data_IF_952902960579
#
_entry.id   IF_952902960579
#
_cell.length_a   1.000
_cell.length_b   1.000
_cell.length_c   1.000
_cell.angle_alpha   90.00
_cell.angle_beta   90.00
_cell.angle_gamma   90.00
#
_symmetry.space_group_name_H-M   'P 1'
#
loop_
_entity.id
_entity.type
_entity.pdbx_description
1 polymer ?
#
# COMPACT_ATOMS: atom_id res chain seq x y z
N UNK A 1 26.93 28.49 0.25
CA UNK A 1 25.96 28.04 1.06
C UNK A 1 25.87 26.22 1.30
N UNK A 2 25.02 26.01 0.22
CA UNK A 2 24.31 24.92 -0.41
C UNK A 2 25.79 23.58 -0.36
N UNK A 3 26.88 24.13 -1.10
CA UNK A 3 27.90 22.97 -1.30
C UNK A 3 28.80 22.80 0.14
N UNK A 4 28.32 23.73 1.07
CA UNK A 4 28.85 23.48 2.60
C UNK A 4 28.06 22.49 2.99
N UNK A 5 26.35 22.12 2.36
CA UNK A 5 25.94 20.90 3.40
C UNK A 5 26.13 19.96 1.96
N UNK A 6 27.21 19.49 1.35
CA UNK A 6 26.40 18.62 0.28
C UNK A 6 25.59 18.81 -0.46
N UNK A 7 25.05 19.86 -0.90
CA UNK A 7 23.78 19.78 -1.25
C UNK A 7 23.81 20.36 -2.91
N UNK A 8 22.82 19.81 -3.43
CA UNK A 8 22.49 20.15 -5.15
C UNK A 8 20.97 21.11 -5.28
N UNK A 9 21.66 21.77 -6.55
CA UNK A 9 20.36 22.51 -6.85
C UNK A 9 19.91 21.44 -8.48
N UNK A 10 18.77 21.54 -8.79
CA UNK A 10 17.95 20.83 -9.33
C UNK A 10 17.00 21.75 -10.47
N UNK A 11 17.47 22.15 -11.53
CA UNK A 11 16.38 22.94 -12.69
C UNK A 11 15.62 22.10 -13.45
N UNK A 12 14.53 22.34 -14.03
CA UNK A 12 14.00 21.19 -15.18
C UNK A 12 14.48 20.74 -16.15
N UNK A 13 15.77 21.64 -16.87
CA UNK A 13 16.75 21.15 -17.34
C UNK A 13 17.92 20.31 -17.13
N UNK A 14 17.56 19.62 -15.76
CA UNK A 14 18.64 18.95 -15.46
C UNK A 14 17.98 17.16 -15.56
N UNK A 15 18.76 16.52 -16.11
CA UNK A 15 18.96 14.82 -16.39
C UNK A 15 18.27 14.48 -15.25
N UNK A 16 18.49 14.88 -13.81
CA UNK A 16 17.87 14.22 -12.64
C UNK A 16 17.14 14.83 -12.29
N UNK A 17 16.18 15.76 -12.67
CA UNK A 17 14.80 16.46 -12.59
C UNK A 17 14.04 15.19 -12.83
N UNK A 18 13.10 14.99 -11.68
CA UNK A 18 11.88 14.26 -11.81
C UNK A 18 10.82 14.93 -12.97
N UNK A 19 10.74 13.55 -13.88
CA UNK A 19 10.27 13.99 -15.10
C UNK A 19 8.68 14.01 -14.82
N UNK A 20 7.93 13.69 -13.64
CA UNK A 20 6.19 13.60 -13.31
C UNK A 20 6.45 15.00 -13.39
N UNK A 21 7.28 15.96 -12.61
CA UNK A 21 6.62 17.32 -12.01
C UNK A 21 6.04 18.33 -13.28
N UNK A 22 6.45 17.95 -14.68
CA UNK A 22 5.41 18.70 -15.56
C UNK A 22 4.40 18.81 -15.69
N UNK A 23 3.96 17.78 -15.20
CA UNK A 23 2.75 17.47 -15.15
C UNK A 23 2.06 18.63 -14.36
N UNK A 24 2.13 19.38 -13.21
CA UNK A 24 2.07 20.36 -12.69
C UNK A 24 1.61 21.85 -12.83
N UNK A 25 2.56 21.73 -14.64
CA UNK A 25 2.05 22.41 -15.78
C UNK A 25 2.70 24.00 -15.67
N UNK A 26 1.67 25.19 -15.08
CA UNK A 26 2.39 26.52 -14.47
C UNK A 26 2.74 25.96 -12.89
N UNK A 27 2.18 25.31 -11.90
CA UNK A 27 2.99 24.86 -10.56
C UNK A 27 3.98 24.24 -10.77
N UNK A 28 4.59 24.00 -12.16
CA UNK A 28 5.91 23.41 -11.73
C UNK A 28 6.68 23.90 -10.78
N UNK A 29 7.75 23.40 -10.18
CA UNK A 29 8.69 24.01 -9.10
C UNK A 29 9.87 24.80 -10.25
N UNK A 30 10.52 25.91 -10.06
CA UNK A 30 11.67 26.65 -11.07
C UNK A 30 12.87 26.11 -10.66
N UNK A 31 13.43 24.95 -9.46
CA UNK A 31 14.23 24.50 -9.10
C UNK A 31 13.55 24.07 -7.41
N UNK A 32 14.41 22.52 -7.38
CA UNK A 32 14.90 21.62 -6.22
C UNK A 32 15.93 21.60 -5.80
N UNK A 33 16.11 22.25 -4.39
CA UNK A 33 16.97 22.41 -3.32
C UNK A 33 17.81 20.94 -2.78
N UNK A 34 18.87 20.06 -2.98
CA UNK A 34 18.52 18.48 -2.57
C UNK A 34 19.58 18.07 -1.94
N UNK A 35 19.49 18.01 -0.66
CA UNK A 35 20.37 16.97 0.12
C UNK A 35 20.36 15.33 0.31
N UNK A 36 21.47 14.92 0.03
CA UNK A 36 21.58 13.16 0.07
C UNK A 36 21.74 13.04 -1.66
N UNK A 37 21.08 11.82 -2.02
CA UNK A 37 21.14 11.49 -3.67
C UNK A 37 20.92 12.43 -4.45
N UNK A 38 21.61 12.97 -5.48
CA UNK A 38 21.41 14.28 -6.14
C UNK A 38 20.42 13.75 -7.44
N UNK A 39 20.14 12.44 -7.83
CA UNK A 39 19.50 11.72 -8.55
C UNK A 39 18.09 11.75 -8.48
N UNK A 40 17.61 12.31 -8.42
CA UNK A 40 15.70 12.54 -7.93
C UNK A 40 15.24 11.78 -9.39
N UNK A 41 15.55 12.04 -10.44
CA UNK A 41 14.78 11.29 -11.23
C UNK A 41 14.74 9.61 -11.13
N UNK A 42 15.84 9.29 -10.82
CA UNK A 42 15.92 7.68 -10.91
C UNK A 42 15.35 7.41 -8.96
N UNK A 43 15.68 8.33 -8.47
CA UNK A 43 14.88 7.70 -7.21
C UNK A 43 13.41 7.86 -7.04
N UNK A 44 12.60 8.72 -7.86
CA UNK A 44 11.05 8.59 -7.83
C UNK A 44 10.75 7.98 -9.21
N UNK A 45 11.37 7.31 -9.99
CA UNK A 45 10.95 6.58 -10.98
C UNK A 45 9.91 5.84 -10.68
N UNK A 46 10.00 4.91 -9.71
CA UNK A 46 9.31 4.03 -9.19
C UNK A 46 8.89 3.98 -7.63
N UNK A 47 8.03 4.98 -7.37
CA UNK A 47 7.85 5.18 -5.70
C UNK A 47 6.09 5.59 -5.42
N UNK A 48 5.87 5.71 -4.26
CA UNK A 48 4.68 5.72 -3.63
C UNK A 48 4.81 7.36 -2.39
N UNK A 49 3.72 8.01 -2.57
CA UNK A 49 3.82 8.96 -1.69
C UNK A 49 2.86 8.29 -0.62
N UNK A 50 3.21 8.19 1.03
CA UNK A 50 2.65 7.59 1.93
C UNK A 50 2.79 8.65 2.79
N UNK A 51 1.53 9.61 2.80
CA UNK A 51 0.99 10.53 3.68
C UNK A 51 -0.01 10.63 4.72
N UNK A 52 -0.02 11.44 5.91
CA UNK A 52 -1.37 10.78 6.95
C UNK A 52 -1.06 12.28 7.81
N UNK A 53 -1.88 11.33 9.07
CA UNK A 53 -1.95 12.38 10.09
C UNK A 53 -0.48 12.80 10.52
N UNK A 54 -0.67 13.99 11.26
CA UNK A 54 0.79 14.69 12.52
C UNK A 54 0.45 13.68 13.75
N UNK A 55 -0.53 14.09 13.80
CA UNK A 55 -1.10 13.18 15.56
C UNK A 55 -1.31 11.96 14.79
N UNK A 56 -0.37 11.24 14.79
CA UNK A 56 -0.79 9.53 14.19
C UNK A 56 -1.51 9.04 15.32
N UNK A 57 -2.37 7.98 15.03
CA UNK A 57 -2.66 6.84 16.30
C UNK A 57 -1.22 5.65 16.17
N UNK A 58 -0.97 4.99 17.09
CA UNK A 58 -0.31 3.93 17.12
C UNK A 58 -0.76 2.99 16.30
N UNK A 59 -2.09 2.22 15.70
CA UNK A 59 -2.64 1.98 14.39
C UNK A 59 -1.63 2.06 13.29
N UNK A 60 -2.14 3.81 12.97
CA UNK A 60 -1.35 4.45 11.73
C UNK A 60 0.28 4.11 11.41
N UNK A 61 0.72 4.39 12.99
CA UNK A 61 2.15 4.46 12.45
C UNK A 61 2.59 3.19 12.28
N UNK A 62 2.02 2.01 12.70
CA UNK A 62 2.20 0.67 12.61
C UNK A 62 1.79 0.54 11.42
N UNK A 63 0.96 0.72 10.48
CA UNK A 63 0.16 0.65 9.35
C UNK A 63 1.49 1.65 7.98
N UNK A 64 1.71 2.82 8.44
CA UNK A 64 2.61 3.49 7.84
C UNK A 64 3.89 2.60 7.61
N UNK A 65 4.57 2.31 8.81
CA UNK A 65 6.14 1.81 8.82
C UNK A 65 5.96 0.35 8.11
N UNK A 66 4.63 -0.50 8.20
CA UNK A 66 4.88 -1.55 7.41
C UNK A 66 4.57 -1.89 6.09
N UNK A 67 3.70 -0.58 5.62
CA UNK A 67 3.25 -0.65 4.38
C UNK A 67 4.66 0.29 3.60
N UNK A 68 5.37 1.08 4.46
CA UNK A 68 6.77 1.81 3.78
C UNK A 68 7.32 0.57 3.83
N UNK A 69 7.73 -0.50 4.63
CA UNK A 69 8.62 -1.33 4.52
C UNK A 69 8.53 -2.32 3.57
N UNK A 70 6.79 -3.11 3.69
CA UNK A 70 6.91 -3.89 2.58
C UNK A 70 6.82 -3.14 0.89
N UNK A 71 6.56 -1.62 0.70
CA UNK A 71 7.16 -1.10 -0.81
C UNK A 71 8.38 -1.25 -0.91
N UNK A 72 9.62 -0.91 0.41
CA UNK A 72 10.95 -1.27 -0.11
C UNK A 72 11.02 -2.19 -0.63
N UNK A 73 11.31 -3.56 0.13
CA UNK A 73 10.61 -5.17 -0.16
C UNK A 73 10.38 -5.31 -1.74
N UNK A 74 9.50 -4.31 -2.71
CA UNK A 74 9.74 -4.44 -3.93
C UNK A 74 9.99 -3.39 -4.36
N UNK A 75 11.40 -3.00 -4.12
CA UNK A 75 11.95 -1.90 -4.76
C UNK A 75 10.72 -0.72 -5.08
N UNK A 76 10.24 -0.09 -4.25
CA UNK A 76 9.84 1.38 -4.53
C UNK A 76 9.89 1.85 -3.46
N UNK A 77 10.61 3.73 -3.64
CA UNK A 77 10.92 4.64 -2.93
C UNK A 77 10.04 5.04 -2.03
N UNK A 78 9.70 5.49 -1.13
CA UNK A 78 8.99 6.27 -0.33
C UNK A 78 8.93 7.38 -0.68
N UNK A 79 8.14 8.64 -0.25
CA UNK A 79 7.85 10.36 -0.73
C UNK A 79 6.90 10.34 0.54
N UNK A 80 7.67 11.28 0.89
CA UNK A 80 6.56 11.87 2.16
C UNK A 80 7.37 13.45 2.48
N UNK A 81 6.57 13.73 3.45
CA UNK A 81 7.09 15.73 3.86
C UNK A 81 7.82 15.49 5.26
N UNK A 82 8.16 14.64 5.58
CA UNK A 82 9.11 14.44 6.37
C UNK A 82 8.29 14.77 7.91
N UNK A 83 6.77 14.99 8.00
CA UNK A 83 5.99 15.97 9.52
C UNK A 83 6.01 14.53 10.27
N UNK A 84 5.44 14.87 11.73
CA UNK A 84 5.39 13.91 12.24
C UNK A 84 4.04 13.37 11.86
N UNK A 85 4.12 12.21 13.23
CA UNK A 85 3.00 11.12 12.52
C UNK A 85 3.58 10.23 11.56
N UNK A 86 1.98 10.04 10.64
CA UNK A 86 2.36 9.07 9.56
C UNK A 86 3.81 9.18 8.58
N UNK A 87 4.02 10.47 8.36
CA UNK A 87 5.35 11.01 7.31
C UNK A 87 6.57 10.28 8.13
N UNK A 88 6.72 10.35 9.53
CA UNK A 88 8.01 9.76 9.60
C UNK A 88 8.09 8.44 10.12
N UNK A 89 6.98 7.69 10.03
CA UNK A 89 6.73 6.47 10.45
C UNK A 89 6.75 5.81 8.69
N UNK A 90 6.74 6.06 7.95
CA UNK A 90 6.83 5.66 6.62
C UNK A 90 8.04 6.19 6.01
N UNK A 91 9.08 7.07 6.56
CA UNK A 91 10.19 7.45 6.43
C UNK A 91 10.76 6.31 7.03
N UNK A 92 10.73 5.94 8.81
CA UNK A 92 11.76 4.45 8.91
C UNK A 92 10.97 3.65 9.04
N UNK A 93 10.01 2.97 8.14
CA UNK A 93 9.17 1.98 7.47
C UNK A 93 10.58 1.71 5.83
N UNK A 94 10.96 2.63 6.04
CA UNK A 94 11.06 2.27 4.22
C UNK A 94 13.13 2.20 4.57
N UNK A 95 13.19 2.85 5.31
CA UNK A 95 14.74 3.13 5.84
C UNK A 95 15.45 1.61 6.99
N UNK A 96 13.90 1.10 6.71
CA UNK A 96 14.16 -0.29 7.85
C UNK A 96 14.28 -1.68 6.93
N UNK A 97 13.46 -1.21 5.41
CA UNK A 97 13.50 -2.35 4.40
C UNK A 97 14.34 -1.39 4.00
N UNK A 98 15.82 -1.19 4.06
CA UNK A 98 16.59 -0.80 2.92
C UNK A 98 16.53 -0.14 2.24
N UNK A 99 15.19 0.35 1.75
CA UNK A 99 15.29 1.26 0.55
C UNK A 99 15.48 2.68 0.82
N UNK A 100 15.35 3.27 -0.45
CA UNK A 100 15.57 5.02 -0.18
C UNK A 100 14.22 5.59 0.03
N UNK A 101 14.00 6.74 0.81
CA UNK A 101 13.43 7.32 0.39
C UNK A 101 13.57 9.22 0.68
N UNK A 102 12.23 9.78 -0.04
CA UNK A 102 12.73 11.22 -0.38
C UNK A 102 11.74 12.01 0.57
N UNK A 103 12.08 13.02 1.44
CA UNK A 103 11.55 13.89 2.08
C UNK A 103 11.09 15.24 1.67
N UNK A 104 10.36 15.53 0.97
CA UNK A 104 10.04 16.82 0.45
C UNK A 104 9.54 18.02 1.31
N UNK A 105 10.66 18.95 2.10
CA UNK A 105 10.31 19.63 3.06
C UNK A 105 9.49 21.14 2.70
N UNK A 106 8.88 21.64 3.50
CA UNK A 106 8.13 23.33 3.36
C UNK A 106 9.73 24.41 3.85
N UNK A 107 10.68 23.98 4.07
CA UNK A 107 11.41 25.16 4.14
C UNK A 107 13.10 24.99 3.84
N UNK A 108 13.95 25.65 3.61
CA UNK A 108 14.76 25.73 3.29
C UNK A 108 15.57 23.87 3.87
N UNK A 109 16.52 23.26 2.65
CA UNK A 109 17.23 22.10 3.39
C UNK A 109 18.40 22.31 3.93
N UNK A 110 18.74 23.06 4.56
CA UNK A 110 19.76 23.79 5.52
C UNK A 110 19.19 23.69 6.76
N UNK A 111 17.92 23.49 7.50
CA UNK A 111 17.45 23.35 8.36
C UNK A 111 16.27 22.21 8.57
N UNK A 112 16.70 21.20 9.36
CA UNK A 112 15.46 20.10 9.22
C UNK A 112 14.14 20.64 10.31
N UNK A 113 12.80 19.94 9.53
CA UNK A 113 11.97 21.07 10.10
C UNK A 113 11.04 19.41 10.37
N UNK A 114 10.33 18.66 11.11
CA UNK A 114 10.26 19.56 12.82
C UNK A 114 11.27 19.34 13.49
N UNK A 115 11.73 19.50 14.05
CA UNK A 115 13.49 19.26 15.05
C UNK A 115 13.42 17.86 15.52
N UNK A 116 12.07 17.54 15.94
CA UNK A 116 12.39 16.23 16.63
C UNK A 116 12.50 15.13 15.68
N UNK A 117 12.64 15.07 14.18
CA UNK A 117 12.68 14.61 12.75
C UNK A 117 13.98 14.38 12.30
N UNK A 118 14.71 15.91 12.85
CA UNK A 118 16.26 16.31 12.53
C UNK A 118 17.02 14.87 12.53
N UNK A 119 17.05 14.04 13.19
CA UNK A 119 18.10 13.01 12.98
C UNK A 119 17.42 11.88 12.22
N UNK A 120 16.62 11.75 12.17
CA UNK A 120 15.65 10.61 11.00
C UNK A 120 16.21 11.36 9.65
N UNK A 121 15.38 12.99 9.44
CA UNK A 121 15.69 13.65 7.94
C UNK A 121 17.22 13.57 7.82
N UNK A 122 18.38 13.63 8.77
CA UNK A 122 19.85 14.19 8.09
C UNK A 122 20.05 12.46 8.04
N UNK A 123 19.76 11.38 8.63
CA UNK A 123 20.09 9.73 8.26
C UNK A 123 19.28 9.71 6.37
N UNK A 124 18.20 10.46 5.66
CA UNK A 124 17.80 10.47 4.96
C UNK A 124 18.99 11.38 3.70
N UNK A 125 19.30 12.31 4.38
CA UNK A 125 20.46 12.98 3.54
C UNK A 125 21.88 12.43 2.99
N UNK A 126 22.00 11.33 4.57
CA UNK A 126 23.38 10.59 4.64
C UNK A 126 23.35 9.82 4.13
N UNK A 127 23.04 9.23 2.81
CA UNK A 127 22.67 7.99 2.05
C UNK A 127 21.50 7.16 2.41
N UNK A 128 20.56 7.26 3.06
CA UNK A 128 18.87 6.93 2.62
C UNK A 128 18.00 7.59 2.30
N UNK A 129 18.93 8.52 0.98
CA UNK A 129 18.02 8.72 0.00
C UNK A 129 17.95 10.04 -0.18
N UNK A 130 16.82 10.94 -0.14
CA UNK A 130 17.10 12.32 -0.73
C UNK A 130 16.09 13.30 0.56
N UNK A 131 16.69 14.70 0.94
CA UNK A 131 15.69 15.75 1.34
C UNK A 131 15.73 16.96 0.46
N UNK A 132 14.57 17.19 0.10
CA UNK A 132 14.55 18.55 -1.24
C UNK A 132 13.78 19.70 -0.71
N UNK A 133 14.21 20.47 -1.13
CA UNK A 133 12.69 21.56 -1.01
C UNK A 133 12.56 22.78 -2.29
N UNK A 134 11.70 22.91 -2.54
CA UNK A 134 11.43 24.18 -3.81
C UNK A 134 11.83 25.83 -3.21
N UNK A 135 12.44 25.49 -1.68
CA UNK A 135 12.46 27.38 -1.03
C UNK A 135 14.19 27.15 -0.91
N UNK A 136 14.72 27.88 -1.08
CA UNK A 136 15.83 28.04 -0.85
C UNK A 136 16.65 28.32 0.88
N UNK A 137 17.70 27.75 1.08
CA UNK A 137 18.63 27.42 2.28
C UNK A 137 17.90 29.00 2.90
N UNK A 138 17.76 28.35 4.25
CA UNK A 138 17.30 29.56 5.21
C UNK A 138 15.95 30.39 5.25
N UNK A 139 15.31 29.56 4.55
CA UNK A 139 14.10 29.61 4.55
C UNK A 139 12.53 29.22 5.47
N UNK A 140 12.38 29.75 6.04
CA UNK A 140 11.82 29.33 7.39
C UNK A 140 9.86 28.48 6.86
N UNK A 141 9.52 27.35 7.59
CA UNK A 141 8.43 26.71 6.77
C UNK A 141 7.38 27.44 7.88
N UNK A 142 6.31 27.74 7.05
CA UNK A 142 5.17 28.35 7.58
C UNK A 142 3.98 27.89 6.51
N UNK A 143 2.20 27.71 6.94
CA UNK A 143 1.30 27.50 6.52
C UNK A 143 0.78 27.15 5.14
N UNK A 144 1.38 28.40 4.47
CA UNK A 144 1.27 28.03 3.02
C UNK A 144 2.63 27.35 2.37
N UNK A 145 3.49 27.31 2.53
CA UNK A 145 4.51 26.34 2.51
C UNK A 145 4.10 24.73 2.36
N UNK A 146 3.59 24.88 3.47
CA UNK A 146 3.17 23.36 3.73
C UNK A 146 2.55 22.51 3.14
N UNK A 147 1.29 23.96 2.12
CA UNK A 147 0.32 23.28 1.28
C UNK A 147 0.87 23.63 -0.06
N UNK A 148 1.46 24.38 -0.32
CA UNK A 148 2.06 24.24 -1.77
C UNK A 148 3.36 23.20 -2.29
N UNK A 149 3.66 23.01 -1.09
CA UNK A 149 4.51 21.91 -1.26
C UNK A 149 4.19 20.51 -1.56
N UNK A 150 2.49 20.21 -1.17
CA UNK A 150 1.84 19.00 -1.25
C UNK A 150 2.01 18.52 -2.64
N UNK A 151 1.53 19.69 -3.43
CA UNK A 151 1.44 19.14 -4.90
C UNK A 151 2.50 18.73 -5.73
N UNK A 152 3.96 18.81 -4.71
CA UNK A 152 5.01 18.42 -5.11
C UNK A 152 5.21 16.95 -4.69
N UNK A 153 5.09 16.30 -4.02
CA UNK A 153 4.98 15.01 -3.29
C UNK A 153 4.06 14.50 -3.89
N UNK A 154 2.77 14.64 -4.17
CA UNK A 154 1.61 13.94 -5.21
C UNK A 154 2.10 13.88 -6.84
N UNK A 155 3.09 15.22 -7.25
CA UNK A 155 3.59 14.53 -9.03
C UNK A 155 4.65 13.57 -9.17
N UNK A 156 5.44 13.93 -8.06
CA UNK A 156 6.69 13.23 -7.92
C UNK A 156 6.73 11.97 -7.77
N UNK A 157 5.32 10.93 -7.36
CA UNK A 157 5.06 9.76 -7.14
C UNK A 157 3.90 9.11 -8.23
N UNK A 158 4.37 7.86 -8.16
CA UNK A 158 3.37 7.05 -9.00
C UNK A 158 2.16 6.74 -8.89
N UNK A 159 1.71 6.99 -7.38
CA UNK A 159 0.76 6.48 -6.72
C UNK A 159 0.67 7.70 -4.91
N UNK A 160 -0.38 7.98 -4.69
CA UNK A 160 -0.66 8.64 -3.06
C UNK A 160 -1.43 7.70 -2.26
N UNK A 161 -0.93 7.56 -0.98
CA UNK A 161 -1.67 6.62 -0.24
C UNK A 161 -1.87 7.27 1.15
N UNK A 162 -2.82 7.70 1.54
CA UNK A 162 -3.45 8.35 3.05
C UNK A 162 -3.82 7.11 3.78
N UNK A 163 -2.79 7.43 4.57
CA UNK A 163 -2.73 6.25 6.05
C UNK A 163 -4.10 7.22 6.94
N UNK A 164 -3.79 7.95 7.52
CA UNK A 164 -4.73 8.51 8.79
C UNK A 164 -4.83 9.77 8.28
N UNK A 165 -6.37 10.20 8.36
CA UNK A 165 -6.74 12.09 8.01
C UNK A 165 -7.92 11.65 8.80
N UNK A 166 -7.92 12.62 9.86
CA UNK A 166 -9.10 13.52 9.81
C UNK A 166 -9.90 14.10 9.19
N UNK A 167 -10.85 14.73 9.26
CA UNK A 167 -11.82 15.70 8.42
C UNK A 167 -11.06 16.94 7.93
N UNK A 168 -9.91 17.38 8.18
CA UNK A 168 -9.05 18.95 7.99
C UNK A 168 -7.69 19.13 8.20
N UNK A 169 -7.38 17.44 7.47
CA UNK A 169 -6.17 17.13 7.59
C UNK A 169 -5.47 18.07 6.27
N UNK A 170 -3.94 18.12 6.42
CA UNK A 170 -3.66 18.42 5.89
C UNK A 170 -3.07 17.75 4.76
N UNK A 171 -2.97 16.18 5.09
CA UNK A 171 -2.73 14.70 4.17
C UNK A 171 -3.92 14.92 2.77
N UNK A 172 -5.08 15.18 3.25
CA UNK A 172 -6.78 15.77 2.33
C UNK A 172 -6.08 16.32 0.71
N UNK A 173 -5.26 17.84 1.31
CA UNK A 173 -4.38 18.58 0.16
C UNK A 173 -3.60 17.53 -0.97
N UNK A 174 -2.73 16.82 -0.03
CA UNK A 174 -1.86 15.68 -1.20
C UNK A 174 -2.99 15.07 -2.02
N UNK A 175 -3.76 14.18 -1.41
CA UNK A 175 -4.66 13.36 -2.11
C UNK A 175 -5.64 14.23 -3.29
N UNK A 176 -5.86 15.59 -2.82
CA UNK A 176 -6.39 16.30 -3.42
C UNK A 176 -5.57 16.77 -5.01
N UNK A 177 -4.28 17.24 -4.48
CA UNK A 177 -3.26 17.43 -6.10
C UNK A 177 -3.26 15.77 -6.36
N UNK A 178 -2.92 14.63 -6.12
CA UNK A 178 -3.06 13.53 -6.71
C UNK A 178 -4.53 12.89 -7.18
N UNK A 179 -5.58 13.50 -7.05
CA UNK A 179 -6.98 13.47 -8.17
C UNK A 179 -6.88 14.02 -8.99
N UNK A 180 -6.25 15.66 -8.90
CA UNK A 180 -6.57 16.54 -9.97
C UNK A 180 -4.96 16.55 -10.93
N UNK A 181 -4.03 15.53 -10.56
CA UNK A 181 -3.13 14.88 -11.49
C UNK A 181 -3.23 13.16 -12.29
N UNK A 182 -4.35 13.27 -11.69
CA UNK A 182 -4.88 11.75 -12.71
C UNK A 182 -4.00 10.45 -11.94
N UNK A 183 -3.24 10.96 -10.35
CA UNK A 183 -2.60 9.90 -9.73
C UNK A 183 -3.46 8.74 -9.40
N UNK A 184 -3.34 7.59 -9.01
CA UNK A 184 -3.77 6.64 -7.94
C UNK A 184 -3.81 7.01 -6.97
N UNK A 185 -4.63 6.74 -6.05
CA UNK A 185 -4.69 7.21 -4.57
C UNK A 185 -5.80 6.23 -3.96
N UNK A 186 -4.51 5.58 -2.93
CA UNK A 186 -5.29 4.74 -1.86
C UNK A 186 -5.49 5.48 -0.72
N UNK A 187 -6.66 4.71 0.14
CA UNK A 187 -6.76 5.29 1.25
C UNK A 187 -6.71 3.90 2.42
N UNK A 188 -6.17 4.15 3.27
CA UNK A 188 -6.35 2.78 4.18
C UNK A 188 -7.31 3.15 5.18
N UNK A 189 -7.86 1.50 5.00
CA UNK A 189 -9.68 1.78 5.90
C UNK A 189 -9.32 2.54 8.02
N UNK A 190 -9.54 2.86 8.67
CA UNK A 190 -9.03 2.24 9.82
C UNK A 190 -10.69 2.30 10.71
N UNK A 191 -10.85 2.17 12.46
CA UNK A 191 -11.91 2.27 13.04
C UNK A 191 -12.95 3.10 12.71
N UNK A 192 -13.97 2.79 12.43
CA UNK A 192 -15.37 3.76 12.45
C UNK A 192 -15.44 5.02 13.52
N UNK A 193 -14.92 4.60 14.67
CA UNK A 193 -14.95 5.49 15.54
C UNK A 193 -13.86 5.96 15.93
N UNK A 194 -12.95 6.19 15.07
CA UNK A 194 -11.25 6.84 15.09
C UNK A 194 -11.67 7.99 14.25
N UNK A 195 -12.02 9.19 14.87
CA UNK A 195 -11.48 10.90 14.24
C UNK A 195 -10.12 11.30 13.36
N UNK A 196 -8.91 10.26 13.22
CA UNK A 196 -8.16 10.23 12.88
C UNK A 196 -8.21 9.45 11.07
N UNK A 197 -9.21 8.86 11.19
CA UNK A 197 -10.01 7.82 10.20
C UNK A 197 -10.98 8.57 9.16
N UNK A 198 -11.00 9.94 9.83
CA UNK A 198 -12.53 10.33 9.06
C UNK A 198 -12.30 10.70 7.49
N UNK A 199 -11.47 11.46 7.39
CA UNK A 199 -10.71 11.52 6.04
C UNK A 199 -10.45 10.20 4.88
N UNK A 200 -10.49 9.70 5.39
CA UNK A 200 -9.89 8.77 4.72
C UNK A 200 -11.46 7.11 4.60
N UNK A 201 -11.99 7.43 5.55
CA UNK A 201 -13.82 7.27 5.43
C UNK A 201 -14.41 7.70 4.10
N UNK A 202 -14.35 9.61 3.92
CA UNK A 202 -14.67 10.37 2.92
C UNK A 202 -13.90 10.01 1.80
N UNK A 203 -12.64 9.63 1.40
CA UNK A 203 -12.23 9.56 0.37
C UNK A 203 -12.65 8.30 -0.15
N UNK A 204 -12.93 6.58 0.39
CA UNK A 204 -12.95 6.01 0.02
C UNK A 204 -14.67 5.78 -0.13
N UNK A 205 -15.71 6.99 0.54
CA UNK A 205 -17.51 6.58 0.42
C UNK A 205 -17.66 7.33 -1.15
N UNK A 206 -16.60 8.51 -1.50
CA UNK A 206 -17.04 9.17 -2.81
C UNK A 206 -15.98 8.54 -3.58
N UNK A 207 -15.76 7.21 -3.50
CA UNK A 207 -14.99 6.78 -4.65
C UNK A 207 -13.58 7.18 -4.88
N UNK A 208 -12.82 8.75 -4.40
CA UNK A 208 -11.86 9.28 -4.81
C UNK A 208 -10.52 8.24 -4.66
N UNK A 209 -10.77 7.37 -3.77
CA UNK A 209 -9.72 6.76 -3.53
C UNK A 209 -10.15 4.74 -3.42
N UNK A 210 -8.62 4.09 -4.00
CA UNK A 210 -9.29 2.90 -3.63
C UNK A 210 -8.45 1.81 -1.91
N UNK A 211 -9.37 1.65 -1.70
CA UNK A 211 -9.06 0.65 -0.04
C UNK A 211 -8.17 -0.15 -0.21
N UNK A 212 -6.90 0.26 0.61
CA UNK A 212 -5.75 -0.42 0.56
C UNK A 212 -5.40 -0.54 1.84
N UNK A 213 -5.07 -2.48 1.97
CA UNK A 213 -4.71 -2.58 3.27
C UNK A 213 -2.99 -3.12 3.92
N UNK A 214 -2.41 -3.21 2.52
CA UNK A 214 -1.41 -3.83 2.88
C UNK A 214 -0.55 -2.88 1.91
N UNK A 215 1.34 -3.71 1.63
CA UNK A 215 2.15 -3.04 0.76
C UNK A 215 1.97 -3.42 -0.70
N UNK A 216 1.18 -5.24 -0.83
CA UNK A 216 1.13 -5.55 -1.75
C UNK A 216 -0.14 -4.70 -3.25
N UNK A 217 -1.27 -4.49 -2.54
CA UNK A 217 -2.79 -3.82 -2.66
C UNK A 217 -1.70 -2.26 -3.47
N UNK A 218 -0.58 -1.85 -2.52
CA UNK A 218 -0.41 -0.17 -2.23
C UNK A 218 0.47 -0.69 -4.18
N UNK A 219 1.54 -1.72 -4.16
CA UNK A 219 2.25 -1.55 -4.91
C UNK A 219 1.67 -1.79 -6.52
N UNK A 220 0.66 -2.70 -6.57
CA UNK A 220 -0.41 -2.72 -7.57
C UNK A 220 -1.25 -1.42 -7.79
N UNK A 221 -1.49 -0.69 -6.88
CA UNK A 221 -2.35 0.44 -7.37
C UNK A 221 -0.98 1.27 -8.02
N UNK A 222 0.29 1.03 -7.72
CA UNK A 222 1.44 2.18 -8.06
C UNK A 222 1.79 1.62 -9.22
N UNK A 223 1.70 0.68 -9.93
CA UNK A 223 2.28 -0.33 -10.68
C UNK A 223 1.50 0.06 -12.65
N UNK A 224 1.94 0.17 -13.78
CA UNK A 224 1.32 0.13 -14.60
C UNK A 224 0.44 -0.62 -14.88
N UNK A 225 -0.61 -0.01 -15.32
CA UNK A 225 -2.03 -1.49 -15.77
C UNK A 225 -1.31 -2.30 -16.26
N UNK A 226 -1.40 -3.79 -15.86
CA UNK A 226 -1.53 -5.21 -16.48
C UNK A 226 0.16 -5.65 -16.41
N UNK A 227 1.34 -4.77 -15.35
CA UNK A 227 2.37 -5.63 -15.32
C UNK A 227 2.11 -6.44 -13.63
N UNK A 228 1.27 -7.08 -13.12
CA UNK A 228 1.53 -7.68 -12.14
C UNK A 228 2.26 -9.08 -12.07
N UNK A 229 3.61 -8.63 -12.76
CA UNK A 229 4.52 -9.81 -13.18
C UNK A 229 5.89 -9.32 -11.72
N UNK A 230 5.36 -9.94 -10.67
CA UNK A 230 6.78 -9.98 -9.91
C UNK A 230 7.69 -10.40 -10.86
N UNK A 231 8.95 -9.74 -10.77
CA UNK A 231 10.06 -9.70 -11.53
C UNK A 231 11.04 -11.13 -10.78
N UNK A 232 10.49 -12.27 -10.64
CA UNK A 232 11.32 -13.44 -11.22
C UNK A 232 13.33 -13.23 -11.80
N UNK A 233 13.76 -13.87 -10.84
CA UNK A 233 15.17 -13.69 -11.62
C UNK A 233 15.52 -14.18 -12.97
N UNK A 234 15.80 -13.33 -13.62
CA UNK A 234 16.03 -13.37 -15.38
C UNK A 234 16.77 -14.25 -15.88
N UNK A 235 15.70 -15.31 -16.38
CA UNK A 235 16.85 -16.25 -17.53
C UNK A 235 16.28 -15.75 -18.84
N UNK A 236 18.07 -15.45 -18.73
CA UNK A 236 17.94 -14.95 -20.67
C UNK A 236 17.96 -16.43 -21.58
N UNK A 237 16.97 -16.24 -22.54
CA UNK A 237 17.49 -17.29 -23.94
C UNK A 237 16.36 -17.01 -24.93
N UNK A 238 16.04 -16.83 -25.85
CA UNK A 238 15.56 -16.25 -26.86
C UNK A 238 15.14 -17.52 -27.70
N UNK A 239 14.05 -17.57 -28.49
CA UNK A 239 13.87 -18.70 -29.45
C UNK A 239 12.01 -18.15 -29.76
N UNK A 240 12.03 -17.47 -31.28
CA UNK A 240 11.08 -17.67 -32.36
C UNK A 240 10.20 -19.17 -32.55
N UNK A 241 9.02 -19.01 -32.54
CA UNK A 241 8.22 -19.95 -32.29
C UNK A 241 6.98 -19.15 -32.62
N UNK A 242 6.06 -19.69 -34.41
CA UNK A 242 4.49 -19.37 -34.74
C UNK A 242 3.78 -19.81 -33.76
N UNK A 243 2.51 -19.69 -34.26
CA UNK A 243 1.05 -19.49 -33.41
C UNK A 243 0.10 -20.99 -34.19
N UNK A 244 0.14 -21.90 -34.07
CA UNK A 244 -1.09 -23.27 -33.96
C UNK A 244 -1.18 -24.13 -33.12
N UNK A 245 -2.28 -24.14 -32.75
CA UNK A 245 -3.05 -25.38 -32.58
C UNK A 245 -3.64 -25.74 -31.03
N UNK A 246 -4.41 -25.41 -30.95
CA UNK A 246 -5.76 -26.25 -29.83
C UNK A 246 -5.31 -27.03 -28.71
N UNK A 247 -5.74 -26.61 -27.95
CA UNK A 247 -5.72 -28.17 -26.36
C UNK A 247 -6.01 -27.38 -25.32
N UNK A 248 -7.17 -27.53 -24.86
CA UNK A 248 -6.85 -27.13 -22.84
C UNK A 248 -6.46 -28.71 -22.26
N UNK A 249 -5.34 -28.64 -21.35
CA UNK A 249 -5.48 -29.12 -20.20
C UNK A 249 -5.91 -28.85 -18.68
N UNK A 250 -6.61 -29.05 -18.52
CA UNK A 250 -7.42 -28.65 -16.50
C UNK A 250 -5.75 -28.79 -16.14
N UNK A 251 -5.59 -27.68 -15.55
CA UNK A 251 -4.77 -27.63 -14.36
C UNK A 251 -5.08 -28.82 -13.15
N UNK A 252 -4.40 -29.58 -12.93
CA UNK A 252 -3.92 -30.53 -12.01
C UNK A 252 -3.97 -30.27 -10.62
N UNK A 253 -5.19 -30.18 -10.04
CA UNK A 253 -5.26 -29.72 -8.53
C UNK A 253 -4.11 -30.73 -7.90
N UNK A 254 -2.90 -30.76 -7.34
CA UNK A 254 -3.14 -31.93 -6.27
C UNK A 254 -4.04 -32.20 -5.42
N UNK A 255 -4.10 -33.56 -4.76
CA UNK A 255 -5.23 -33.91 -3.59
C UNK A 255 -4.62 -33.21 -2.66
N UNK A 256 -4.51 -32.57 -2.08
CA UNK A 256 -4.78 -32.23 -0.24
C UNK A 256 -4.87 -33.68 0.42
N UNK A 257 -4.24 -34.36 0.65
CA UNK A 257 -4.17 -35.78 2.19
C UNK A 257 -5.48 -35.02 2.94
N UNK A 258 -6.85 -35.80 2.60
CA UNK A 258 -7.62 -35.35 3.81
C UNK A 258 -9.35 -35.33 3.51
N UNK A 259 -9.05 -34.48 1.87
CA UNK A 259 -10.63 -34.09 1.75
C UNK A 259 -11.47 -35.22 0.68
N UNK A 260 -13.24 -34.99 1.46
CA UNK A 260 -13.30 -36.07 0.33
C UNK A 260 -13.81 -35.59 -0.92
N UNK A 261 -13.95 -36.61 -1.49
CA UNK A 261 -13.96 -36.34 -3.54
C UNK A 261 -15.39 -35.22 -3.41
N UNK A 262 -16.84 -35.91 -2.35
CA UNK A 262 -17.77 -34.97 -2.50
C UNK A 262 -17.78 -33.91 -2.54
N UNK A 263 -16.60 -32.84 -1.72
CA UNK A 263 -16.51 -31.65 -1.49
C UNK A 263 -16.04 -31.42 -2.36
N UNK A 264 -15.09 -31.42 -3.06
CA UNK A 264 -14.87 -31.37 -4.68
C UNK A 264 -15.51 -31.13 -5.63
N UNK A 265 -16.55 -31.57 -5.44
CA UNK A 265 -18.07 -31.70 -6.60
C UNK A 265 -19.07 -30.33 -6.53
N UNK A 266 -18.57 -29.65 -4.66
CA UNK A 266 -19.03 -28.85 -4.91
C UNK A 266 -18.82 -27.26 -5.47
N UNK A 267 -19.41 -26.23 -4.85
CA UNK A 267 -18.96 -25.26 -5.60
C UNK A 267 -18.01 -24.50 -4.70
N UNK A 268 -16.79 -23.17 -5.23
CA UNK A 268 -15.44 -22.79 -3.91
C UNK A 268 -16.02 -21.93 -3.64
N UNK A 269 -17.35 -21.82 -2.86
CA UNK A 269 -17.44 -21.30 -1.36
C UNK A 269 -17.95 -22.75 -0.26
N UNK A 270 -18.82 -23.18 -0.77
CA UNK A 270 -18.16 -24.66 0.12
C UNK A 270 -17.34 -25.06 0.50
N UNK A 271 -16.32 -25.32 -0.59
CA UNK A 271 -15.38 -25.68 -0.51
C UNK A 271 -14.20 -24.72 0.89
N UNK A 272 -14.25 -23.62 0.50
CA UNK A 272 -13.87 -22.63 1.60
C UNK A 272 -14.31 -22.98 2.32
N UNK A 273 -15.70 -23.00 3.00
CA UNK A 273 -16.23 -23.48 4.71
C UNK A 273 -16.34 -24.50 4.74
N UNK A 274 -15.83 -26.06 3.93
CA UNK A 274 -15.43 -26.50 4.57
C UNK A 274 -13.67 -27.19 5.18
N UNK A 275 -12.91 -26.59 3.98
CA UNK A 275 -11.55 -25.86 4.76
C UNK A 275 -11.66 -25.34 5.90
N UNK A 276 -12.23 -24.32 6.09
CA UNK A 276 -12.64 -23.56 7.41
C UNK A 276 -13.19 -24.36 9.04
N UNK A 277 -13.88 -25.07 8.51
CA UNK A 277 -14.37 -26.54 9.22
C UNK A 277 -13.69 -27.27 9.93
N UNK A 278 -13.19 -26.95 11.45
CA UNK A 278 -12.18 -27.65 12.38
C UNK A 278 -12.22 -29.71 12.40
N UNK A 279 -11.15 -30.30 12.46
CA UNK A 279 -11.72 -31.35 11.71
C UNK A 279 -11.90 -32.21 12.81
N UNK A 280 -12.12 -32.03 14.31
CA UNK A 280 -12.25 -32.61 15.53
C UNK A 280 -12.61 -31.60 16.87
N UNK A 281 -13.40 -30.66 16.46
CA UNK A 281 -13.90 -29.41 17.10
C UNK A 281 -14.96 -29.28 16.31
N UNK A 282 -15.91 -28.20 17.30
CA UNK A 282 -16.92 -27.10 16.43
C UNK A 282 -16.40 -25.97 16.81
N UNK A 283 -17.02 -25.13 15.91
CA UNK A 283 -16.72 -23.47 15.66
C UNK A 283 -17.77 -22.68 15.52
N UNK A 284 -18.08 -21.74 16.05
CA UNK A 284 -19.01 -20.63 16.05
C UNK A 284 -18.82 -20.15 14.67
N UNK A 285 -20.23 -19.68 13.97
CA UNK A 285 -20.01 -18.89 12.89
C UNK A 285 -19.19 -17.82 12.21
N UNK A 286 -19.34 -16.89 13.26
CA UNK A 286 -17.72 -15.68 12.80
C UNK A 286 -16.37 -16.25 13.03
N UNK A 287 -16.27 -17.38 13.60
CA UNK A 287 -15.07 -18.02 13.20
C UNK A 287 -14.79 -18.60 11.66
N UNK A 288 -15.67 -19.14 11.63
CA UNK A 288 -15.56 -19.59 10.08
C UNK A 288 -15.96 -18.48 8.97
N UNK A 289 -16.90 -17.33 9.28
CA UNK A 289 -16.61 -16.58 8.58
C UNK A 289 -15.16 -15.88 8.47
N UNK A 290 -14.73 -15.57 9.45
CA UNK A 290 -13.16 -15.27 9.74
C UNK A 290 -11.96 -15.98 8.59
N UNK A 291 -12.23 -17.40 9.27
CA UNK A 291 -11.51 -18.28 8.70
C UNK A 291 -11.32 -18.83 7.23
N UNK A 292 -12.68 -18.39 6.46
CA UNK A 292 -13.26 -19.26 4.96
C UNK A 292 -12.96 -17.42 4.46
N UNK A 293 -12.62 -16.35 4.97
CA UNK A 293 -12.53 -15.17 4.57
C UNK A 293 -13.81 -14.43 3.56
N UNK A 294 -15.06 -15.13 3.67
CA UNK A 294 -16.39 -14.68 3.01
C UNK A 294 -16.79 -14.42 3.73
N UNK A 295 -18.00 -13.80 3.11
CA UNK A 295 -19.32 -12.58 3.74
C UNK A 295 -20.04 -13.60 4.80
N UNK A 296 -21.16 -13.32 5.61
CA UNK A 296 -21.94 -14.03 6.38
C UNK A 296 -23.23 -14.76 5.33
N UNK A 297 -23.36 -13.98 4.53
CA UNK A 297 -24.70 -14.81 3.75
C UNK A 297 -23.75 -16.06 2.72
N UNK A 298 -22.39 -15.60 2.31
CA UNK A 298 -21.98 -16.53 1.14
C UNK A 298 -21.15 -17.64 2.38
N UNK A 299 -20.69 -17.41 3.71
CA UNK A 299 -20.31 -18.86 4.79
C UNK A 299 -21.63 -19.74 4.85
N UNK A 300 -22.79 -18.97 4.99
CA UNK A 300 -24.67 -19.42 5.34
C UNK A 300 -24.76 -20.14 4.39
N UNK A 301 -25.16 -19.55 3.03
CA UNK A 301 -24.80 -20.90 1.72
C UNK A 301 -23.89 -21.71 1.68
N UNK A 302 -22.92 -21.48 1.84
CA UNK A 302 -22.14 -22.31 2.04
C UNK A 302 -22.11 -23.78 3.07
N UNK A 303 -22.22 -22.97 4.14
CA UNK A 303 -22.55 -24.62 5.58
C UNK A 303 -24.05 -25.05 4.94
N UNK A 304 -24.95 -24.73 4.20
CA UNK A 304 -26.22 -25.27 3.73
C UNK A 304 -25.73 -26.04 2.68
N UNK A 305 -25.11 -26.00 2.00
CA UNK A 305 -24.49 -26.91 1.04
C UNK A 305 -23.88 -27.90 1.17
N UNK A 306 -23.25 -27.97 2.22
CA UNK A 306 -22.52 -28.70 2.92
C UNK A 306 -23.51 -29.59 3.82
N UNK A 307 -24.47 -29.27 4.75
CA UNK A 307 -25.01 -29.54 5.61
C UNK A 307 -25.64 -30.60 4.86
N UNK A 308 -26.37 -30.03 3.74
CA UNK A 308 -27.17 -30.77 2.28
C UNK A 308 -26.73 -32.23 2.22
N UNK A 309 -25.59 -31.89 1.78
CA UNK A 309 -24.56 -33.30 1.73
C UNK A 309 -24.34 -34.06 2.77
N UNK A 310 -24.77 -33.55 4.16
CA UNK A 310 -24.13 -34.72 5.22
C UNK A 310 -22.69 -34.59 5.84
N UNK A 311 -21.97 -33.21 5.14
CA UNK A 311 -20.63 -32.83 5.79
C UNK A 311 -20.64 -32.37 6.34
N UNK A 312 -21.35 -31.01 6.66
CA UNK A 312 -21.55 -30.39 8.23
C UNK A 312 -22.74 -30.74 8.77
N UNK A 313 -22.49 -30.28 9.82
CA UNK A 313 -23.93 -30.11 10.90
C UNK A 313 -23.68 -29.21 12.18
N UNK A 314 -24.83 -28.85 12.23
CA UNK A 314 -24.75 -27.99 13.74
C UNK A 314 -25.37 -28.14 14.70
N UNK A 315 -24.92 -28.22 15.78
CA UNK A 315 -25.34 -28.53 17.07
C UNK A 315 -24.85 -27.44 18.04
N UNK A 316 -25.97 -27.09 18.81
CA UNK A 316 -26.09 -25.75 19.77
C UNK A 316 -25.25 -24.43 19.23
N UNK A 317 -25.66 -24.26 18.13
CA UNK A 317 -25.14 -22.93 17.15
C UNK A 317 -23.73 -22.83 16.88
N UNK A 318 -22.82 -24.33 17.00
CA UNK A 318 -21.76 -24.44 16.48
C UNK A 318 -21.77 -25.12 15.33
N UNK A 319 -20.86 -25.33 14.55
CA UNK A 319 -20.70 -25.86 12.97
C UNK A 319 -19.39 -27.04 13.42
N UNK A 320 -19.87 -28.35 12.83
CA UNK A 320 -18.44 -29.00 12.73
C UNK A 320 -18.58 -29.96 11.23
N UNK A 321 -17.61 -30.70 11.25
CA UNK A 321 -17.91 -31.56 10.04
C UNK A 321 -19.19 -32.76 9.97
N UNK A 322 -19.27 -32.88 9.39
CA UNK A 322 -20.38 -34.09 9.39
C UNK A 322 -19.75 -35.68 9.60
N UNK A 323 -20.30 -36.28 10.33
CA UNK A 323 -19.95 -37.71 10.73
C UNK A 323 -20.57 -38.79 9.83
N UNK A 324 -19.59 -39.26 8.71
CA UNK A 324 -20.96 -40.50 7.87
C UNK A 324 -21.47 -41.63 9.04
N UNK A 325 -22.51 -41.45 9.01
CA UNK A 325 -23.35 -42.78 9.38
C UNK A 325 -23.01 -43.77 7.89
N UNK A 326 -22.32 -44.81 8.45
CA UNK A 326 -22.19 -45.86 7.42
C UNK A 326 -23.43 -45.97 8.26
N UNK A 327 -24.17 -46.61 7.29
CA UNK A 327 -25.71 -47.32 7.30
C UNK A 327 -25.42 -48.69 6.86
N UNK A 328 -25.35 -49.50 8.20
CA UNK A 328 -25.91 -50.93 8.41
C UNK A 328 -26.95 -50.68 7.70
N UNK A 329 -27.45 -51.76 6.81
CA UNK A 329 -28.27 -52.33 6.29
C UNK A 329 -28.14 -53.69 6.87
N UNK A 330 -29.95 -53.87 7.66
CA UNK A 330 -30.10 -55.01 8.24
C UNK A 330 -31.19 -55.18 7.24
#
# INVERSE_FOLDING_TARGET
>A
MLDRLGGSLLTPDDARWPGRLVDLGAEEPFALWVRGDPDLAALVERSVAVVGARASSAYGDQVASGVAAGLADRGFTVVSGGAYGIDAAAHRGALAGGAPTVAVLAGGVDRFYPPGNAELLRRLADGGGAVVSEVPPGSAPFRQRFLARNRIIAAASCATVVVEAAWRSGALSTARHATRLLRPLGAVPGPVTSGTSTGCHVLLRDGAAVCVTDAAEVAELAGPYGTGAVAGPADAEGGHGDPRASGSPAAGTTPRAGRPEEVDALDERARRVWDALPARSSAALDALIRTAGLSIAETLAGLGDLELHGLAAQDGGRWHRGTRRTGRRG
#
